data_IF_923757828123
#
_entry.id   IF_923757828123
#
_cell.length_a   1.000
_cell.length_b   1.000
_cell.length_c   1.000
_cell.angle_alpha   90.00
_cell.angle_beta   90.00
_cell.angle_gamma   90.00
#
_symmetry.space_group_name_H-M   'P 1'
#
loop_
_entity.id
_entity.type
_entity.pdbx_description
1 polymer ?
#
# COMPACT_ATOMS: atom_id res chain seq x y z
N UNK A 1 -35.54 -42.78 -31.66
CA UNK A 1 -34.56 -43.05 -30.81
C UNK A 1 -34.15 -40.97 -30.98
N UNK A 2 -34.54 -40.51 -30.38
CA UNK A 2 -34.19 -39.31 -29.77
C UNK A 2 -34.34 -38.33 -28.53
N UNK A 3 -35.20 -39.48 -28.05
CA UNK A 3 -35.56 -38.57 -26.32
C UNK A 3 -34.94 -38.96 -25.27
N UNK A 4 -33.65 -39.38 -25.18
CA UNK A 4 -32.46 -40.02 -24.06
C UNK A 4 -31.14 -39.06 -24.45
N UNK A 5 -31.17 -38.24 -25.34
CA UNK A 5 -29.88 -37.41 -25.72
C UNK A 5 -29.83 -36.16 -24.95
N UNK A 6 -31.43 -35.58 -25.16
CA UNK A 6 -31.93 -34.24 -24.41
C UNK A 6 -32.45 -34.58 -23.09
N UNK A 7 -32.24 -35.35 -22.35
CA UNK A 7 -32.44 -35.64 -20.73
C UNK A 7 -31.09 -35.64 -20.41
N UNK A 8 -30.51 -36.25 -20.94
CA UNK A 8 -28.65 -36.64 -20.45
C UNK A 8 -28.01 -34.94 -20.58
N UNK A 9 -28.39 -34.30 -21.73
CA UNK A 9 -27.84 -33.22 -21.82
C UNK A 9 -28.50 -32.31 -20.29
N UNK A 10 -29.58 -32.38 -20.30
CA UNK A 10 -29.81 -31.15 -19.15
C UNK A 10 -29.18 -31.86 -18.16
N UNK A 11 -29.57 -32.84 -17.29
CA UNK A 11 -28.76 -33.70 -16.38
C UNK A 11 -27.54 -33.30 -15.94
N UNK A 12 -26.36 -33.31 -17.16
CA UNK A 12 -25.06 -32.24 -16.92
C UNK A 12 -25.04 -31.14 -16.41
N UNK A 13 -25.99 -30.42 -17.40
CA UNK A 13 -26.02 -28.59 -17.36
C UNK A 13 -26.27 -28.85 -15.63
N UNK A 14 -27.26 -29.26 -15.25
CA UNK A 14 -27.63 -29.06 -14.04
C UNK A 14 -26.77 -29.49 -12.72
N UNK A 15 -26.20 -30.59 -13.16
CA UNK A 15 -24.86 -30.87 -12.29
C UNK A 15 -23.30 -29.89 -12.22
N UNK A 16 -23.60 -29.56 -13.61
CA UNK A 16 -22.30 -28.22 -13.42
C UNK A 16 -22.76 -27.09 -12.83
N UNK A 17 -24.44 -26.70 -13.07
CA UNK A 17 -24.64 -25.28 -12.47
C UNK A 17 -24.94 -25.61 -10.64
N UNK A 18 -24.83 -26.59 -9.95
CA UNK A 18 -24.61 -27.30 -9.05
C UNK A 18 -23.21 -26.78 -8.27
N UNK A 19 -22.27 -27.49 -8.83
CA UNK A 19 -20.76 -27.19 -8.84
C UNK A 19 -20.37 -26.06 -8.79
N UNK A 20 -20.78 -25.27 -9.77
CA UNK A 20 -20.56 -23.73 -9.74
C UNK A 20 -21.33 -22.97 -9.14
N UNK A 21 -22.43 -23.52 -8.05
CA UNK A 21 -22.99 -22.42 -6.91
C UNK A 21 -22.50 -23.27 -5.73
N UNK A 22 -21.83 -24.31 -5.59
CA UNK A 22 -21.17 -24.86 -4.57
C UNK A 22 -19.80 -24.07 -4.38
N UNK A 23 -19.03 -23.96 -5.26
CA UNK A 23 -17.92 -23.26 -5.41
C UNK A 23 -17.71 -21.86 -4.85
N UNK A 24 -19.10 -21.11 -5.72
CA UNK A 24 -19.25 -19.70 -5.18
C UNK A 24 -19.81 -19.57 -3.67
N UNK A 25 -20.62 -20.40 -3.06
CA UNK A 25 -21.13 -20.42 -1.70
C UNK A 25 -19.55 -20.77 -0.84
N UNK A 26 -18.68 -21.88 -1.54
CA UNK A 26 -17.03 -22.08 -0.79
C UNK A 26 -15.77 -20.32 -0.52
N UNK A 27 -16.54 -19.84 -1.80
CA UNK A 27 -15.57 -18.84 -1.82
C UNK A 27 -16.18 -17.66 -0.71
N UNK A 28 -17.03 -17.59 -0.79
CA UNK A 28 -18.24 -16.77 -0.31
C UNK A 28 -17.78 -16.79 1.64
N UNK A 29 -17.88 -18.43 1.74
CA UNK A 29 -18.04 -18.58 3.09
C UNK A 29 -16.06 -18.19 3.17
N UNK A 30 -15.22 -18.28 2.55
CA UNK A 30 -14.04 -18.49 2.87
C UNK A 30 -13.91 -16.43 3.46
N UNK A 31 -14.35 -15.92 2.36
CA UNK A 31 -14.19 -14.57 2.63
C UNK A 31 -14.35 -14.24 4.11
N UNK A 32 -15.51 -14.61 4.22
CA UNK A 32 -16.50 -14.44 5.50
C UNK A 32 -15.82 -14.55 6.75
N UNK A 33 -15.20 -16.24 6.55
CA UNK A 33 -14.46 -16.40 7.59
C UNK A 33 -12.87 -15.50 8.19
N UNK A 34 -11.81 -15.45 6.49
CA UNK A 34 -11.25 -14.57 6.68
C UNK A 34 -11.62 -13.13 7.23
N UNK A 35 -12.46 -12.37 6.90
CA UNK A 35 -12.89 -10.32 7.26
C UNK A 35 -13.07 -10.95 9.06
N UNK A 36 -14.11 -12.02 9.09
CA UNK A 36 -14.14 -12.32 11.03
C UNK A 36 -12.93 -12.35 11.27
N UNK A 37 -12.19 -13.41 11.07
CA UNK A 37 -11.02 -13.29 11.62
C UNK A 37 -9.89 -12.01 11.58
N UNK A 38 -9.35 -11.75 10.54
CA UNK A 38 -9.00 -10.12 10.38
C UNK A 38 -9.37 -9.12 11.72
N UNK A 39 -11.21 -9.11 11.79
CA UNK A 39 -11.35 -8.10 12.58
C UNK A 39 -11.45 -8.11 13.94
N UNK A 40 -11.27 -9.81 14.28
CA UNK A 40 -10.84 -9.73 15.61
C UNK A 40 -8.88 -9.82 16.27
N UNK A 41 -8.31 -9.97 15.08
CA UNK A 41 -6.61 -9.18 14.98
C UNK A 41 -6.82 -8.04 15.71
N UNK A 42 -7.44 -7.17 14.42
CA UNK A 42 -7.32 -5.37 14.09
C UNK A 42 -7.76 -5.16 16.08
N UNK A 43 -9.13 -5.81 16.36
CA UNK A 43 -9.32 -5.60 18.03
C UNK A 43 -8.40 -5.69 18.96
N UNK A 44 -7.74 -6.72 19.04
CA UNK A 44 -7.02 -7.27 20.17
C UNK A 44 -5.39 -6.15 19.84
N UNK A 45 -4.88 -5.98 18.48
CA UNK A 45 -4.03 -5.19 18.04
C UNK A 45 -4.28 -3.97 18.44
N UNK A 46 -5.55 -2.72 18.12
CA UNK A 46 -6.08 -2.32 18.56
C UNK A 46 -5.57 -1.19 20.21
N UNK A 47 -6.51 -2.60 20.94
CA UNK A 47 -6.02 -2.47 22.19
C UNK A 47 -4.86 -2.40 23.01
N UNK A 48 -3.84 -2.72 22.29
CA UNK A 48 -2.45 -2.90 22.69
C UNK A 48 -1.62 -1.36 21.82
N UNK A 49 -2.34 -1.11 20.73
CA UNK A 49 -2.11 0.26 19.75
C UNK A 49 -2.43 1.18 21.04
N UNK A 50 -3.76 1.39 21.60
CA UNK A 50 -4.09 2.41 22.57
C UNK A 50 -3.16 2.55 23.82
N UNK A 51 -3.20 1.32 24.52
CA UNK A 51 -2.06 1.10 25.57
C UNK A 51 -0.60 1.88 25.16
N UNK A 52 -0.28 1.85 24.09
CA UNK A 52 1.33 2.18 23.72
C UNK A 52 1.30 3.93 23.29
N UNK A 53 -0.23 4.29 22.85
CA UNK A 53 -0.28 5.69 22.69
C UNK A 53 -0.28 6.30 23.83
N UNK A 54 -0.81 6.00 25.17
CA UNK A 54 -0.75 6.08 26.38
C UNK A 54 -0.23 6.39 26.95
N UNK A 55 0.48 5.20 26.99
CA UNK A 55 2.11 5.20 27.55
C UNK A 55 3.35 6.58 26.86
N UNK A 56 2.70 6.38 25.86
CA UNK A 56 4.08 7.61 24.90
C UNK A 56 3.47 8.80 25.61
N UNK A 57 2.12 9.07 25.40
CA UNK A 57 1.29 10.27 25.80
C UNK A 57 1.69 11.03 27.29
N UNK A 58 2.21 9.55 27.84
CA UNK A 58 2.05 9.89 29.60
C UNK A 58 4.06 10.56 29.88
N UNK A 59 4.44 9.34 29.36
CA UNK A 59 6.52 9.21 29.58
C UNK A 59 6.80 10.31 28.41
N UNK A 60 6.08 10.78 26.99
CA UNK A 60 6.80 11.40 26.39
C UNK A 60 8.05 10.48 25.36
N UNK A 61 7.91 9.11 25.30
CA UNK A 61 8.61 7.91 24.77
C UNK A 61 7.78 6.63 24.61
N UNK A 62 8.08 5.74 23.65
CA UNK A 62 7.92 4.95 23.38
C UNK A 62 8.17 3.78 24.22
N UNK A 63 7.36 2.54 24.97
CA UNK A 63 7.65 1.49 25.78
C UNK A 63 8.80 1.00 24.85
N UNK A 64 9.96 0.34 25.78
CA UNK A 64 11.08 -0.45 25.34
C UNK A 64 10.50 -1.54 24.72
N UNK A 65 9.78 -2.16 26.00
CA UNK A 65 9.28 -3.35 25.47
C UNK A 65 7.57 -3.35 25.87
N UNK A 66 6.93 -4.62 25.61
CA UNK A 66 5.06 -4.30 26.01
C UNK A 66 5.11 -4.58 27.27
N UNK A 67 6.17 -5.32 28.33
CA UNK A 67 6.39 -5.46 29.23
C UNK A 67 6.24 -3.98 30.14
N UNK A 68 6.79 -2.72 29.93
CA UNK A 68 6.53 -1.33 30.32
C UNK A 68 5.11 -0.89 30.39
N UNK A 69 4.09 -1.72 29.41
CA UNK A 69 2.33 -1.33 29.66
C UNK A 69 1.77 -2.14 30.91
N UNK A 70 2.21 -2.53 31.26
CA UNK A 70 1.87 -3.44 32.97
C UNK A 70 1.69 -5.05 32.18
N UNK A 71 1.20 -5.78 33.02
CA UNK A 71 1.38 -7.00 33.13
C UNK A 71 0.08 -8.14 32.61
N UNK A 72 -0.28 -7.93 31.67
CA UNK A 72 -1.01 -8.96 31.10
C UNK A 72 -0.41 -9.84 30.01
N UNK A 73 0.88 -9.88 29.87
CA UNK A 73 2.06 -10.70 28.63
C UNK A 73 2.69 -11.54 29.35
N UNK A 74 2.83 -12.92 28.87
CA UNK A 74 3.49 -13.56 29.17
C UNK A 74 5.22 -13.24 28.25
N UNK A 75 6.38 -12.84 29.03
CA UNK A 75 7.71 -13.37 28.06
C UNK A 75 8.12 -14.31 28.03
N UNK A 76 8.10 -14.88 26.83
CA UNK A 76 8.89 -15.79 26.75
C UNK A 76 10.67 -15.44 25.74
N UNK A 77 11.23 -13.97 26.26
CA UNK A 77 12.57 -13.51 25.84
C UNK A 77 12.20 -12.82 24.43
N UNK A 78 11.09 -13.14 23.53
CA UNK A 78 11.40 -12.78 22.35
C UNK A 78 10.02 -12.41 21.65
N UNK A 79 8.97 -13.11 22.78
CA UNK A 79 7.42 -12.77 22.02
C UNK A 79 6.54 -12.51 23.42
N UNK A 80 5.38 -11.49 23.11
CA UNK A 80 4.67 -11.33 24.19
C UNK A 80 3.07 -12.62 24.06
N UNK A 81 2.43 -13.07 24.48
CA UNK A 81 1.49 -13.88 24.46
C UNK A 81 0.47 -12.67 25.17
N UNK A 82 -0.93 -12.26 24.50
CA UNK A 82 -1.86 -11.67 24.66
C UNK A 82 -3.28 -12.48 24.36
N UNK A 83 -4.18 -13.19 25.07
CA UNK A 83 -5.47 -13.36 25.10
C UNK A 83 -5.33 -14.75 23.60
N UNK A 84 -3.94 -15.07 23.56
CA UNK A 84 -3.51 -16.31 22.33
C UNK A 84 -3.48 -15.94 21.34
N UNK A 85 -2.96 -14.77 21.40
CA UNK A 85 -2.08 -14.26 20.29
C UNK A 85 -0.75 -13.78 20.67
N UNK A 86 0.39 -14.43 19.44
CA UNK A 86 2.04 -14.04 19.62
C UNK A 86 2.15 -12.41 19.07
N UNK A 87 2.43 -11.82 20.02
CA UNK A 87 3.10 -10.25 19.57
C UNK A 87 4.51 -10.01 19.18
N UNK A 88 5.06 -9.67 18.58
CA UNK A 88 6.47 -8.90 18.52
C UNK A 88 6.16 -7.11 18.67
N UNK A 89 6.91 -6.73 19.00
CA UNK A 89 7.08 -5.20 18.97
C UNK A 89 8.55 -4.61 18.92
N UNK A 90 8.41 -3.71 17.87
CA UNK A 90 10.27 -3.37 17.60
C UNK A 90 9.79 -1.81 17.09
N UNK A 91 10.12 -0.88 18.62
CA UNK A 91 10.40 0.46 18.23
C UNK A 91 11.67 0.91 17.89
N UNK A 92 11.38 1.70 17.10
CA UNK A 92 12.27 2.61 16.35
C UNK A 92 12.81 4.03 16.78
N UNK A 93 13.73 4.33 16.88
CA UNK A 93 14.58 5.46 17.22
C UNK A 93 13.80 6.99 16.59
N UNK A 94 13.17 7.04 16.08
CA UNK A 94 12.37 8.26 15.26
C UNK A 94 10.53 8.24 15.95
N UNK A 95 10.33 7.57 17.34
CA UNK A 95 9.31 7.50 17.79
C UNK A 95 7.85 6.77 16.79
N UNK A 96 8.23 5.72 16.24
CA UNK A 96 7.40 4.74 15.54
C UNK A 96 8.06 3.40 16.08
N UNK A 97 6.74 2.78 16.04
CA UNK A 97 7.06 0.86 16.36
C UNK A 97 6.15 0.39 15.11
N UNK A 98 6.41 -0.96 14.82
CA UNK A 98 6.14 -2.25 14.39
C UNK A 98 5.27 -2.59 15.43
N UNK A 99 4.07 -3.33 15.21
CA UNK A 99 3.91 -4.41 15.84
C UNK A 99 2.82 -5.44 14.96
N UNK A 100 3.60 -6.17 15.56
CA UNK A 100 2.88 -7.77 14.66
C UNK A 100 2.24 -8.66 15.20
N UNK A 101 1.47 -9.58 14.85
CA UNK A 101 0.65 -10.58 15.02
C UNK A 101 1.06 -11.34 14.50
N UNK A 102 1.05 -12.97 15.17
CA UNK A 102 1.13 -13.93 14.88
C UNK A 102 0.21 -14.98 15.40
N UNK A 103 -0.58 -15.64 14.54
CA UNK A 103 -1.77 -16.52 14.76
C UNK A 103 -1.68 -17.72 13.60
N UNK A 104 -0.48 -18.13 13.65
CA UNK A 104 -0.22 -19.50 12.52
C UNK A 104 1.04 -19.17 12.39
N UNK A 105 2.01 -20.48 11.59
CA UNK A 105 3.42 -20.57 11.26
C UNK A 105 3.68 -19.17 10.17
N UNK A 106 3.02 -19.19 9.41
CA UNK A 106 3.26 -17.65 8.30
C UNK A 106 2.60 -16.66 8.20
N UNK A 107 0.90 -16.77 9.67
CA UNK A 107 0.28 -15.74 9.28
C UNK A 107 0.55 -14.55 10.30
N UNK A 108 0.94 -13.15 9.47
CA UNK A 108 1.79 -12.51 10.20
C UNK A 108 0.69 -11.25 10.10
N UNK A 109 0.25 -10.55 10.71
CA UNK A 109 -0.29 -8.89 10.54
C UNK A 109 0.52 -8.06 11.37
N UNK A 110 0.59 -7.18 10.61
CA UNK A 110 1.80 -6.43 10.51
C UNK A 110 0.90 -4.59 10.91
N UNK A 111 1.19 -3.81 11.94
CA UNK A 111 0.55 -2.76 11.90
C UNK A 111 1.66 -1.71 12.09
N UNK A 112 1.73 -0.55 11.38
CA UNK A 112 2.90 0.46 11.25
C UNK A 112 1.90 1.66 11.74
N UNK A 113 2.85 2.10 13.16
CA UNK A 113 2.35 3.29 14.09
C UNK A 113 2.40 4.39 13.09
N UNK A 114 3.47 4.83 12.05
CA UNK A 114 3.63 6.13 11.61
C UNK A 114 2.10 6.58 10.51
N UNK A 115 1.61 5.39 9.90
CA UNK A 115 0.30 5.75 9.09
C UNK A 115 -0.71 5.35 9.42
N UNK A 116 -0.37 4.72 11.07
CA UNK A 116 -2.09 4.05 11.19
C UNK A 116 -2.91 2.93 10.61
N UNK A 117 -2.17 2.12 10.11
CA UNK A 117 -3.20 1.24 9.16
C UNK A 117 -1.92 -0.37 9.57
N UNK A 118 -2.53 -1.32 9.39
CA UNK A 118 -2.84 -2.87 9.17
C UNK A 118 -2.18 -3.36 7.32
N UNK A 119 -1.48 -4.23 8.11
CA UNK A 119 -0.94 -5.12 6.64
C UNK A 119 -0.45 -6.43 6.72
N UNK A 120 -1.23 -7.72 5.92
CA UNK A 120 -0.64 -8.93 5.90
C UNK A 120 0.90 -8.74 5.65
N UNK A 121 1.52 -9.91 5.79
CA UNK A 121 2.80 -9.71 6.34
C UNK A 121 3.28 -10.39 4.38
N UNK A 122 2.21 -10.66 3.84
CA UNK A 122 2.54 -11.97 2.08
C UNK A 122 1.85 -10.46 1.25
N UNK A 123 1.45 -9.30 2.29
CA UNK A 123 1.17 -8.01 1.47
C UNK A 123 2.90 -7.16 1.25
N UNK A 124 3.64 -8.03 0.09
CA UNK A 124 5.25 -7.25 -0.30
C UNK A 124 4.75 -6.80 -1.24
N UNK A 125 3.73 -6.11 -1.96
CA UNK A 125 3.32 -5.06 -2.89
C UNK A 125 2.05 -4.37 -2.61
N UNK A 126 2.00 -3.09 -1.65
CA UNK A 126 0.89 -2.45 -2.07
C UNK A 126 0.29 -2.82 -2.68
N UNK A 127 -1.08 -2.93 -2.98
CA UNK A 127 -1.92 -2.98 -4.44
C UNK A 127 -1.93 -1.76 -4.81
N UNK A 128 -2.15 -2.09 -6.60
CA UNK A 128 -2.07 -0.67 -7.17
C UNK A 128 -2.86 0.28 -7.39
N UNK A 129 -4.09 0.02 -6.03
CA UNK A 129 -5.31 0.66 -5.86
C UNK A 129 -4.72 1.66 -4.58
N UNK A 130 -4.08 1.31 -3.69
CA UNK A 130 -3.73 1.49 -1.84
C UNK A 130 -2.77 2.39 -2.51
N UNK A 131 -1.50 2.26 -3.72
CA UNK A 131 -0.28 3.24 -4.66
C UNK A 131 -1.39 4.41 -4.69
N UNK A 132 -2.38 3.67 -5.60
CA UNK A 132 -3.03 5.26 -6.38
C UNK A 132 -3.61 6.10 -5.63
N UNK A 133 -4.31 5.80 -4.17
CA UNK A 133 -4.72 6.31 -2.86
C UNK A 133 -3.36 7.23 -2.38
N UNK A 134 -2.33 6.37 -2.23
CA UNK A 134 -0.96 7.23 -1.18
C UNK A 134 -0.56 8.26 -2.32
N UNK A 135 -0.69 8.11 -3.59
CA UNK A 135 -0.19 9.27 -4.94
C UNK A 135 -1.62 10.44 -4.79
N UNK A 136 -2.56 9.96 -4.97
CA UNK A 136 -3.79 10.77 -4.66
C UNK A 136 -3.96 12.16 -3.55
N UNK A 137 -3.57 11.13 -2.03
CA UNK A 137 -3.08 11.89 -0.87
C UNK A 137 -2.47 12.72 -0.77
N UNK A 138 -1.13 12.22 -1.22
CA UNK A 138 0.15 13.06 -1.43
C UNK A 138 0.55 14.18 -2.57
N UNK A 139 -0.33 14.11 -3.36
CA UNK A 139 -0.11 14.95 -4.77
C UNK A 139 -1.11 15.92 -4.62
N UNK A 140 -2.26 15.44 -3.95
CA UNK A 140 -3.41 16.41 -4.11
C UNK A 140 -3.45 17.02 -2.95
N UNK A 141 -2.84 16.97 -2.16
CA UNK A 141 -2.67 18.14 -0.81
C UNK A 141 -1.65 18.96 -0.68
N UNK A 142 0.00 18.66 -1.55
CA UNK A 142 0.60 19.47 -1.47
C UNK A 142 1.25 19.72 -2.93
N UNK A 143 1.52 21.13 -2.61
CA UNK A 143 2.00 21.88 -3.75
C UNK A 143 3.57 21.89 -3.99
N UNK A 144 4.43 21.22 -5.03
CA UNK A 144 5.70 21.55 -4.80
C UNK A 144 6.65 22.46 -5.45
N UNK A 145 7.72 22.34 -4.94
CA UNK A 145 8.33 23.38 -5.36
C UNK A 145 9.15 22.35 -6.71
N UNK A 146 9.37 22.96 -7.86
CA UNK A 146 9.88 22.85 -8.52
C UNK A 146 11.65 23.05 -9.50
N UNK A 147 12.16 22.66 -9.40
CA UNK A 147 13.32 22.69 -9.73
C UNK A 147 13.82 21.69 -11.35
N UNK A 148 14.57 22.53 -12.15
CA UNK A 148 14.99 21.10 -13.24
C UNK A 148 16.25 21.43 -13.10
N UNK A 149 16.89 20.43 -13.37
CA UNK A 149 18.34 20.03 -13.36
C UNK A 149 19.20 19.70 -14.45
N UNK A 150 18.18 19.27 -15.65
CA UNK A 150 18.43 19.37 -17.23
C UNK A 150 17.70 19.78 -18.36
N UNK A 151 18.16 20.54 -18.93
CA UNK A 151 17.14 20.54 -20.10
C UNK A 151 17.64 20.93 -21.41
N UNK A 152 17.11 19.79 -22.60
CA UNK A 152 17.73 19.33 -23.64
C UNK A 152 16.69 19.76 -24.79
N UNK A 153 16.99 20.81 -25.57
CA UNK A 153 16.40 20.69 -27.10
C UNK A 153 16.13 19.68 -27.90
N UNK A 154 15.13 19.12 -28.25
CA UNK A 154 14.82 17.95 -29.06
C UNK A 154 15.30 18.67 -30.46
N UNK A 155 15.89 17.60 -31.21
CA UNK A 155 16.33 17.41 -32.42
C UNK A 155 15.41 16.55 -33.02
N UNK A 156 15.19 17.51 -34.52
CA UNK A 156 14.06 17.55 -35.30
C UNK A 156 14.14 15.91 -35.82
N UNK A 157 15.12 15.33 -35.53
CA UNK A 157 15.16 13.64 -35.70
C UNK A 157 14.61 12.74 -34.78
N UNK A 158 14.11 13.24 -33.75
CA UNK A 158 12.98 12.60 -32.71
C UNK A 158 11.80 11.87 -33.53
N UNK A 159 11.57 10.91 -33.72
CA UNK A 159 10.22 10.16 -33.64
C UNK A 159 9.33 9.75 -32.56
N UNK A 160 8.44 10.90 -32.23
CA UNK A 160 7.62 10.67 -31.17
C UNK A 160 6.45 10.05 -31.52
N UNK A 161 5.46 9.04 -30.46
CA UNK A 161 4.07 9.11 -30.73
C UNK A 161 3.50 10.32 -30.36
N UNK A 162 3.95 11.36 -30.57
CA UNK A 162 2.89 12.61 -30.52
C UNK A 162 2.66 13.61 -31.98
N UNK A 163 1.88 14.11 -32.20
CA UNK A 163 1.40 14.75 -33.25
C UNK A 163 2.36 15.54 -33.83
N UNK A 164 2.77 16.05 -32.70
CA UNK A 164 4.43 17.47 -32.58
C UNK A 164 5.11 16.72 -32.48
N UNK A 165 6.58 17.37 -32.35
CA UNK A 165 7.77 16.96 -31.90
C UNK A 165 7.65 17.98 -30.36
N UNK A 166 8.01 17.74 -29.30
CA UNK A 166 8.00 18.80 -28.32
C UNK A 166 8.87 19.47 -28.76
N UNK A 167 9.41 20.32 -27.73
CA UNK A 167 10.85 21.12 -27.72
C UNK A 167 12.14 21.16 -26.94
N UNK A 168 11.54 20.35 -26.07
CA UNK A 168 12.64 19.88 -25.40
C UNK A 168 11.94 19.14 -24.30
N UNK A 169 13.10 17.92 -23.62
CA UNK A 169 12.81 16.86 -23.02
C UNK A 169 14.11 17.90 -21.86
N UNK A 170 13.10 17.31 -20.52
CA UNK A 170 13.27 18.15 -19.66
C UNK A 170 13.73 17.39 -18.48
N UNK A 171 15.05 17.02 -17.31
CA UNK A 171 14.65 16.25 -16.03
C UNK A 171 14.73 17.15 -14.78
N UNK A 172 13.28 16.76 -13.92
CA UNK A 172 13.07 17.56 -13.20
C UNK A 172 13.19 16.72 -11.90
N UNK A 173 12.85 17.40 -10.84
CA UNK A 173 12.93 16.90 -9.53
C UNK A 173 11.68 18.42 -8.55
N UNK A 174 10.95 17.43 -7.64
CA UNK A 174 10.35 18.56 -6.99
C UNK A 174 10.53 17.96 -5.65
N UNK A 175 10.48 19.10 -4.97
CA UNK A 175 10.61 19.20 -3.26
C UNK A 175 9.95 19.53 -2.43
N UNK A 176 9.67 18.94 -1.30
CA UNK A 176 8.84 19.39 -0.25
C UNK A 176 9.19 20.66 0.09
N UNK A 177 8.66 21.25 1.25
CA UNK A 177 8.90 22.96 1.83
C UNK A 177 10.04 22.41 2.59
N UNK A 178 10.69 21.80 3.30
CA UNK A 178 11.40 21.11 4.25
C UNK A 178 12.45 21.00 3.23
N UNK A 179 12.88 20.44 1.99
CA UNK A 179 14.30 20.10 0.79
C UNK A 179 14.14 19.09 0.59
N UNK A 180 12.84 17.93 1.15
CA UNK A 180 13.47 17.11 0.84
C UNK A 180 13.33 16.67 -0.53
N UNK A 181 13.57 15.70 -1.31
CA UNK A 181 12.99 15.26 -2.32
C UNK A 181 11.33 14.54 -2.79
N UNK A 182 10.43 15.09 -3.41
CA UNK A 182 9.34 14.70 -3.41
C UNK A 182 8.91 13.74 -4.65
N UNK A 183 9.39 14.46 -5.68
CA UNK A 183 9.15 13.26 -7.10
C UNK A 183 10.44 14.01 -8.08
N UNK A 184 11.02 12.67 -8.87
CA UNK A 184 11.48 12.76 -10.17
C UNK A 184 11.43 12.18 -11.12
N UNK A 185 11.40 12.84 -12.65
CA UNK A 185 11.05 12.09 -13.51
C UNK A 185 11.43 13.00 -14.87
N UNK A 186 11.11 12.25 -16.36
CA UNK A 186 11.25 13.50 -17.19
C UNK A 186 9.72 13.99 -18.01
N UNK A 187 9.95 14.97 -18.34
CA UNK A 187 8.91 15.79 -18.80
C UNK A 187 9.22 16.20 -20.40
N UNK A 188 8.33 16.06 -21.23
CA UNK A 188 8.25 16.77 -22.05
C UNK A 188 7.94 18.45 -22.19
N UNK A 189 8.45 19.43 -22.37
CA UNK A 189 7.88 20.84 -22.97
C UNK A 189 7.58 20.94 -24.19
N UNK A 190 6.66 22.22 -24.59
CA UNK A 190 6.46 22.59 -25.82
C UNK A 190 5.71 23.83 -25.94
N UNK A 191 6.60 24.78 -25.93
CA UNK A 191 6.49 26.21 -26.51
C UNK A 191 5.36 27.27 -26.86
N UNK A 192 4.48 26.29 -28.34
CA UNK A 192 3.43 26.66 -29.23
C UNK A 192 2.62 26.27 -28.90
N UNK A 193 2.42 25.28 -27.75
CA UNK A 193 0.63 24.47 -27.45
C UNK A 193 -0.02 25.90 -26.21
N UNK A 194 -1.23 26.33 -26.89
CA UNK A 194 -1.90 27.52 -26.86
C UNK A 194 -1.80 27.47 -25.18
N UNK A 195 -1.45 26.30 -24.12
CA UNK A 195 -1.76 27.28 -22.42
C UNK A 195 -0.32 26.46 -21.95
N UNK A 196 1.35 26.48 -22.41
CA UNK A 196 2.10 26.24 -21.49
C UNK A 196 2.12 24.89 -20.94
N UNK A 197 1.62 23.58 -21.62
CA UNK A 197 1.84 22.70 -21.28
C UNK A 197 3.11 22.03 -20.64
N UNK A 198 3.19 20.91 -19.89
CA UNK A 198 4.12 20.31 -19.70
C UNK A 198 3.61 19.02 -18.93
N UNK A 199 4.13 17.71 -20.27
CA UNK A 199 3.94 16.21 -19.64
C UNK A 199 4.77 15.31 -19.40
N UNK A 200 4.46 15.06 -18.19
CA UNK A 200 5.06 13.96 -17.26
C UNK A 200 5.28 12.91 -18.31
N UNK A 201 6.22 12.26 -18.48
CA UNK A 201 6.32 10.83 -19.53
C UNK A 201 7.44 9.51 -18.78
N UNK A 202 7.42 8.74 -18.92
CA UNK A 202 8.43 7.17 -18.61
C UNK A 202 7.80 7.01 -17.25
N UNK A 203 8.25 6.47 -16.60
CA UNK A 203 8.62 6.41 -15.39
C UNK A 203 8.85 7.57 -14.56
N UNK A 204 8.03 7.74 -13.40
CA UNK A 204 8.64 8.81 -12.70
C UNK A 204 8.53 8.48 -11.05
N UNK A 205 9.38 8.83 -10.06
CA UNK A 205 9.94 8.41 -8.97
C UNK A 205 9.11 9.49 -7.87
N UNK A 206 8.12 8.83 -7.12
CA UNK A 206 7.28 9.77 -5.98
C UNK A 206 7.56 9.40 -4.47
N UNK A 207 8.22 10.56 -4.30
CA UNK A 207 8.99 10.32 -2.51
C UNK A 207 8.00 10.38 -1.43
N UNK A 208 7.27 9.35 -0.45
CA UNK A 208 6.90 9.79 0.32
C UNK A 208 7.60 11.07 1.47
N UNK A 209 7.51 11.88 2.00
CA UNK A 209 8.36 12.22 3.33
C UNK A 209 8.52 11.33 4.38
N UNK A 210 8.70 10.37 4.25
CA UNK A 210 8.74 8.93 5.15
C UNK A 210 9.69 7.67 4.26
N UNK A 211 10.14 8.36 3.36
CA UNK A 211 10.98 7.10 2.05
C UNK A 211 10.36 6.20 1.34
N UNK A 212 8.92 6.21 1.30
CA UNK A 212 8.64 5.32 0.65
C UNK A 212 8.91 5.79 -1.31
N UNK A 213 9.30 4.84 -1.41
CA UNK A 213 9.21 5.02 -3.66
C UNK A 213 7.94 4.66 -3.84
N UNK A 214 7.28 5.53 -4.57
CA UNK A 214 5.87 4.95 -5.99
C UNK A 214 5.97 5.18 -7.21
N UNK A 215 6.50 4.48 -7.93
CA UNK A 215 7.28 4.43 -9.53
C UNK A 215 5.72 4.32 -10.08
N UNK A 216 5.26 5.67 -10.98
CA UNK A 216 3.88 5.82 -11.99
C UNK A 216 4.50 5.73 -13.28
N UNK A 217 3.87 5.27 -13.96
CA UNK A 217 4.59 5.18 -15.74
C UNK A 217 3.50 6.08 -16.31
N UNK A 218 3.77 7.11 -16.73
CA UNK A 218 3.29 8.40 -17.73
C UNK A 218 3.23 8.22 -19.06
N UNK A 219 2.54 8.33 -19.79
CA UNK A 219 1.68 8.25 -21.44
C UNK A 219 3.40 8.43 -22.22
#
# INVERSE_FOLDING_TARGET
>A
MKLTDKRLWNSHTYMVLLIVAVLIAIVISCKRTMVVKTAEIERVGNEIIVKIEDFQNKYGRLPLNLHELGAPFEDNKETYDYQGYILYYEPTKDGKYWLTITFGPDEDYIYYSQRKYWRWNYDTELSSEKREELFKEMFQSYRPVWKFDSLRANSDSVNTIYPSAPDSLIYCRQYYEDGKLAAEGWMLHDWDREGDYTDNIGTWKYYTRDGIIIEKCWP
#
